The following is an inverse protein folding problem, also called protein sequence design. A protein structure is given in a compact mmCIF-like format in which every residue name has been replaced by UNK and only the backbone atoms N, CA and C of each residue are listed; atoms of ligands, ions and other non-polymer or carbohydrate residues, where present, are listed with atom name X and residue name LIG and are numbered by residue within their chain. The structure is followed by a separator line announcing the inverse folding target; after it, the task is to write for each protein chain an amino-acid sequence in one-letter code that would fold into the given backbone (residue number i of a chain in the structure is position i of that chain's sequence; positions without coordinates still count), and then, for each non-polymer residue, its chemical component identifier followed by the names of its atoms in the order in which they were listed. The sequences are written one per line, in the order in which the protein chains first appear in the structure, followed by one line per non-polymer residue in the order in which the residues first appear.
data_IF_188362009293
#
_entry.id   IF_188362009293
#
_cell.length_a   1.000
_cell.length_b   1.000
_cell.length_c   1.000
_cell.angle_alpha   90.00
_cell.angle_beta   90.00
_cell.angle_gamma   90.00
#
_symmetry.space_group_name_H-M   'P 1'
#
loop_
_entity.id
_entity.type
_entity.pdbx_description
1 polymer ?
#
# COMPACT_ATOMS: atom_id res chain seq x y z
N UNK A 1 -41.30 68.60 8.89
CA UNK A 1 -42.09 67.64 8.82
C UNK A 1 -41.76 67.07 8.05
N UNK A 2 -40.60 66.16 7.73
CA UNK A 2 -40.38 65.42 6.39
C UNK A 2 -40.06 63.87 7.17
N UNK A 3 -39.48 63.87 8.39
CA UNK A 3 -38.30 62.78 9.05
C UNK A 3 -38.97 61.56 9.43
N UNK A 4 -40.44 61.62 9.64
CA UNK A 4 -41.58 60.87 10.59
C UNK A 4 -41.64 59.55 9.28
N UNK A 5 -42.25 60.10 8.04
CA UNK A 5 -42.57 59.25 7.13
C UNK A 5 -41.63 57.42 6.40
N UNK A 6 -40.41 57.84 6.84
CA UNK A 6 -39.44 57.23 5.89
C UNK A 6 -39.26 55.65 7.13
N UNK A 7 -39.35 56.04 8.51
CA UNK A 7 -39.34 54.86 9.63
C UNK A 7 -40.77 53.68 9.48
N UNK A 8 -41.74 54.61 9.19
CA UNK A 8 -42.87 53.79 8.97
C UNK A 8 -42.70 52.73 7.83
N UNK A 9 -42.21 53.00 6.59
CA UNK A 9 -42.43 52.67 5.43
C UNK A 9 -41.92 51.38 5.47
N UNK A 10 -40.20 51.74 6.38
CA UNK A 10 -39.45 50.58 6.31
C UNK A 10 -40.01 49.30 6.96
N UNK A 11 -40.93 49.79 8.21
CA UNK A 11 -40.94 48.65 9.37
C UNK A 11 -42.64 47.88 8.32
N UNK A 12 -43.05 48.49 7.50
CA UNK A 12 -43.99 47.70 6.81
C UNK A 12 -43.29 47.03 5.66
N UNK A 13 -41.98 47.34 5.00
CA UNK A 13 -41.91 46.77 4.12
C UNK A 13 -40.68 44.96 4.87
N UNK A 14 -40.24 45.38 6.28
CA UNK A 14 -39.74 44.03 7.01
C UNK A 14 -40.59 43.62 7.35
N UNK A 15 -42.34 44.13 7.46
CA UNK A 15 -42.92 43.24 7.86
C UNK A 15 -43.55 42.39 6.95
N UNK A 16 -43.63 42.93 5.72
CA UNK A 16 -44.51 42.12 4.59
C UNK A 16 -43.22 41.15 4.32
N UNK A 17 -41.90 41.11 4.30
CA UNK A 17 -40.83 39.83 4.21
C UNK A 17 -41.13 38.82 5.19
N UNK A 18 -41.16 39.32 6.75
CA UNK A 18 -41.71 38.07 7.30
C UNK A 18 -42.69 37.41 7.21
N UNK A 19 -43.65 37.91 6.77
CA UNK A 19 -45.37 37.40 6.06
C UNK A 19 -44.79 36.51 4.88
N UNK A 20 -44.07 36.92 3.96
CA UNK A 20 -43.76 36.34 2.83
C UNK A 20 -42.99 34.79 3.19
N UNK A 21 -41.96 34.62 4.05
CA UNK A 21 -41.62 33.36 4.16
C UNK A 21 -42.43 32.09 5.32
N UNK A 22 -43.22 32.36 6.12
CA UNK A 22 -44.29 31.75 5.92
C UNK A 22 -45.17 31.09 5.47
N UNK A 23 -45.34 31.35 4.02
CA UNK A 23 -46.29 30.47 2.69
C UNK A 23 -45.57 29.66 2.27
N UNK A 24 -44.55 29.13 2.18
CA UNK A 24 -43.89 27.75 1.98
C UNK A 24 -44.73 26.49 2.72
N UNK A 25 -46.26 26.39 2.10
CA UNK A 25 -46.93 25.47 2.38
C UNK A 25 -45.94 24.26 2.11
N UNK A 26 -45.37 23.48 3.36
CA UNK A 26 -44.56 22.39 2.87
C UNK A 26 -46.09 20.99 3.12
N UNK A 27 -46.31 20.84 1.57
CA UNK A 27 -46.87 20.16 0.64
C UNK A 27 -46.27 18.51 1.71
N UNK A 28 -46.64 17.82 2.26
CA UNK A 28 -45.99 16.64 2.87
C UNK A 28 -46.76 15.73 1.62
N UNK A 29 -46.27 15.29 0.59
CA UNK A 29 -45.84 14.60 -0.09
C UNK A 29 -45.59 13.53 0.81
N UNK A 30 -47.19 12.37 0.96
CA UNK A 30 -46.89 11.27 1.84
C UNK A 30 -45.91 10.68 0.54
N UNK A 31 -44.97 10.18 0.60
CA UNK A 31 -43.72 9.33 0.40
C UNK A 31 -44.54 8.05 0.84
N UNK A 32 -45.87 7.66 -0.39
CA UNK A 32 -45.18 6.46 -0.42
C UNK A 32 -44.35 5.54 -0.63
N UNK A 33 -43.57 5.38 0.46
CA UNK A 33 -42.46 4.42 0.43
C UNK A 33 -43.19 3.27 -0.28
N UNK A 34 -42.34 2.70 -1.13
CA UNK A 34 -42.97 1.07 -1.51
C UNK A 34 -42.21 0.56 -0.88
N UNK A 35 -42.77 -0.01 0.44
CA UNK A 35 -41.48 -1.18 1.17
C UNK A 35 -41.30 -2.04 -0.13
N UNK A 36 -39.89 -1.54 -0.40
CA UNK A 36 -38.67 -2.32 -1.22
C UNK A 36 -38.87 -3.84 -0.23
N UNK A 37 -39.59 -5.00 -0.51
CA UNK A 37 -39.06 -6.05 0.07
C UNK A 37 -37.39 -6.63 0.40
N UNK A 38 -36.51 -6.14 1.13
CA UNK A 38 -35.60 -6.25 1.64
C UNK A 38 -35.29 -7.90 0.89
N UNK A 39 -34.82 -7.18 -0.70
CA UNK A 39 -34.33 -8.61 -1.40
C UNK A 39 -32.72 -9.25 -0.69
N UNK A 40 -33.15 -10.49 0.26
CA UNK A 40 -31.44 -11.00 0.11
C UNK A 40 -30.36 -11.36 -0.89
N UNK A 41 -29.14 -10.81 -0.71
CA UNK A 41 -28.51 -10.66 -1.82
C UNK A 41 -27.44 -12.07 -1.43
N UNK A 42 -27.54 -12.60 -0.49
CA UNK A 42 -27.25 -13.99 -0.04
C UNK A 42 -27.05 -15.12 -1.28
N UNK A 43 -27.59 -15.23 -1.91
CA UNK A 43 -27.20 -16.55 -2.84
C UNK A 43 -26.73 -15.52 -4.23
N UNK A 44 -25.70 -15.14 -3.97
CA UNK A 44 -24.74 -13.77 -4.93
C UNK A 44 -23.48 -14.50 -4.05
N UNK A 45 -22.93 -15.37 -4.76
CA UNK A 45 -21.78 -15.79 -4.74
C UNK A 45 -20.67 -14.87 -5.64
N UNK A 46 -20.09 -14.29 -5.42
CA UNK A 46 -18.89 -13.77 -6.44
C UNK A 46 -17.73 -14.59 -6.77
N UNK A 47 -17.68 -14.95 -7.61
CA UNK A 47 -16.52 -15.98 -7.87
C UNK A 47 -15.24 -15.01 -8.43
N UNK A 48 -13.53 -15.12 -8.46
CA UNK A 48 -13.02 -15.21 -8.43
C UNK A 48 -12.83 -15.55 -10.52
N UNK A 49 -12.77 -15.05 -11.33
CA UNK A 49 -12.51 -14.80 -12.37
C UNK A 49 -11.38 -15.35 -12.78
N UNK A 50 -9.96 -15.07 -12.11
CA UNK A 50 -8.56 -14.69 -12.31
C UNK A 50 -8.39 -13.54 -12.53
N UNK A 51 -7.28 -12.68 -12.75
CA UNK A 51 -6.60 -11.50 -13.34
C UNK A 51 -7.33 -11.27 -14.49
N UNK A 52 -8.07 -10.09 -14.72
CA UNK A 52 -8.42 -9.64 -15.94
C UNK A 52 -7.65 -9.55 -16.89
N UNK A 53 -7.72 -9.64 -18.35
CA UNK A 53 -7.21 -9.82 -19.37
C UNK A 53 -6.25 -8.55 -19.70
N UNK A 54 -6.42 -7.31 -19.32
CA UNK A 54 -5.46 -6.11 -19.33
C UNK A 54 -5.25 -5.71 -18.32
N UNK A 55 -5.49 -6.38 -16.68
CA UNK A 55 -4.84 -5.67 -15.64
C UNK A 55 -4.27 -6.62 -14.69
N UNK A 56 -3.03 -6.11 -13.94
CA UNK A 56 -2.05 -6.80 -13.77
C UNK A 56 -0.88 -6.81 -14.03
N UNK A 57 -0.01 -6.44 -13.48
CA UNK A 57 1.45 -6.88 -13.98
C UNK A 57 2.04 -7.52 -12.79
N UNK A 58 2.94 -8.89 -13.26
CA UNK A 58 3.46 -9.49 -12.33
C UNK A 58 4.61 -8.72 -11.20
N UNK A 59 4.14 -8.31 -10.14
CA UNK A 59 5.28 -7.56 -9.36
C UNK A 59 6.21 -8.31 -8.85
N UNK A 60 6.63 -9.46 -8.30
CA UNK A 60 7.23 -10.71 -7.85
C UNK A 60 6.71 -11.91 -7.93
N UNK A 61 7.95 -12.85 -7.83
CA UNK A 61 7.47 -14.14 -7.70
C UNK A 61 8.37 -15.02 -6.70
N UNK A 62 7.89 -15.87 -5.88
CA UNK A 62 8.56 -16.15 -4.89
C UNK A 62 8.63 -18.31 -5.07
N UNK A 63 9.45 -18.47 -5.45
CA UNK A 63 9.82 -20.14 -5.52
C UNK A 63 10.08 -20.70 -4.07
N UNK A 64 9.60 -21.69 -3.68
CA UNK A 64 9.78 -22.63 -2.55
C UNK A 64 11.15 -23.15 -3.29
N UNK A 65 12.37 -22.99 -2.35
CA UNK A 65 13.80 -23.91 -2.36
C UNK A 65 13.86 -25.13 -1.82
N UNK A 66 12.56 -26.33 -0.83
CA UNK A 66 11.78 -27.05 -1.27
C UNK A 66 11.13 -28.02 -1.70
N UNK A 67 10.48 -27.04 -2.43
CA UNK A 67 10.08 -28.14 -3.88
C UNK A 67 9.53 -26.37 -4.78
N UNK A 68 10.41 -26.40 -6.03
CA UNK A 68 10.48 -26.06 -7.03
C UNK A 68 9.13 -26.23 -7.70
N UNK A 69 7.80 -26.67 -7.73
CA UNK A 69 6.97 -26.78 -8.38
C UNK A 69 5.94 -26.19 -7.60
N UNK A 70 5.94 -25.75 -6.40
CA UNK A 70 5.61 -24.22 -5.47
C UNK A 70 5.96 -23.00 -5.97
N UNK A 71 4.83 -22.09 -6.56
CA UNK A 71 5.55 -20.29 -6.48
C UNK A 71 4.44 -19.72 -6.32
N UNK A 72 4.52 -18.51 -5.32
CA UNK A 72 3.82 -17.70 -5.37
C UNK A 72 3.71 -16.29 -6.10
N UNK A 73 3.14 -16.12 -6.25
CA UNK A 73 3.08 -14.54 -7.66
C UNK A 73 2.37 -13.42 -7.27
N UNK A 74 3.16 -12.75 -7.12
CA UNK A 74 2.76 -11.15 -6.51
C UNK A 74 1.72 -10.22 -7.80
N UNK A 75 0.90 -9.86 -7.75
CA UNK A 75 0.03 -9.67 -8.99
C UNK A 75 -0.36 -8.01 -8.64
N UNK A 76 0.30 -7.04 -9.14
CA UNK A 76 0.32 -5.52 -8.68
C UNK A 76 -1.04 -5.34 -9.13
N UNK A 77 -2.07 -5.63 -9.74
CA UNK A 77 -4.09 -5.11 -9.47
C UNK A 77 -4.35 -6.61 -9.80
N UNK A 78 -3.90 -7.99 -8.96
CA UNK A 78 -4.27 -8.71 -9.24
C UNK A 78 -4.25 -9.97 -7.96
N UNK A 79 -3.84 -9.00 -6.79
CA UNK A 79 -3.52 -10.26 -5.23
C UNK A 79 -2.29 -11.26 -5.26
N UNK A 80 -2.34 -12.34 -5.21
CA UNK A 80 -1.43 -13.35 -4.81
C UNK A 80 -2.05 -14.63 -5.27
N UNK A 81 -1.00 -15.27 -6.26
CA UNK A 81 -1.61 -16.38 -6.93
C UNK A 81 -0.43 -17.57 -6.47
N UNK A 82 -1.04 -18.67 -6.45
CA UNK A 82 0.31 -20.12 -5.96
C UNK A 82 -0.33 -21.04 -7.07
N UNK A 83 1.09 -21.91 -7.32
CA UNK A 83 0.93 -22.79 -8.33
C UNK A 83 1.44 -23.44 -7.31
N UNK A 84 1.16 -24.96 -7.64
CA UNK A 84 1.74 -26.29 -7.18
C UNK A 84 2.36 -27.44 -7.82
N UNK A 85 1.87 -26.81 -8.91
CA UNK A 85 2.52 -27.35 -10.19
C UNK A 85 3.43 -26.96 -11.51
N UNK A 86 4.45 -26.35 -11.11
CA UNK A 86 5.11 -25.31 -11.89
C UNK A 86 4.21 -24.35 -12.70
N UNK A 87 3.45 -23.81 -12.78
CA UNK A 87 2.49 -22.83 -13.47
C UNK A 87 1.70 -23.27 -14.40
N UNK A 88 1.23 -25.17 -14.28
CA UNK A 88 0.25 -25.37 -15.07
C UNK A 88 -0.69 -25.10 -14.15
N UNK A 89 -0.96 -24.90 -13.25
CA UNK A 89 -2.63 -24.43 -12.84
C UNK A 89 -2.09 -23.22 -11.23
N UNK A 90 -3.25 -22.66 -11.32
CA UNK A 90 -2.87 -21.16 -10.35
C UNK A 90 -4.42 -21.13 -9.30
N UNK A 91 -4.14 -20.96 -8.11
CA UNK A 91 -5.28 -20.57 -7.56
C UNK A 91 -5.33 -19.16 -6.86
N UNK A 92 -6.10 -18.64 -6.46
CA UNK A 92 -5.87 -17.53 -5.71
C UNK A 92 -6.05 -17.36 -4.04
N UNK A 93 -4.79 -16.54 -3.50
CA UNK A 93 -5.44 -16.40 -2.10
C UNK A 93 -5.26 -15.41 -1.28
N UNK A 94 -5.45 -14.18 -1.95
CA UNK A 94 -5.63 -12.94 -1.55
C UNK A 94 -6.98 -12.10 -1.50
N UNK A 95 -8.20 -12.83 -2.61
CA UNK A 95 -9.58 -12.26 -2.49
C UNK A 95 -9.82 -11.40 -1.67
N UNK A 96 -9.62 -11.91 -0.21
CA UNK A 96 -10.49 -11.62 1.19
C UNK A 96 -9.90 -10.27 1.77
N UNK A 97 -8.53 -10.26 1.59
CA UNK A 97 -8.08 -9.00 2.15
C UNK A 97 -8.19 -7.79 1.33
N UNK A 98 -7.88 -6.96 2.29
CA UNK A 98 -8.43 -5.17 1.77
C UNK A 98 -7.48 -4.29 0.79
N UNK A 99 -6.43 -5.31 0.36
CA UNK A 99 -5.96 -4.81 -0.95
C UNK A 99 -5.55 -5.81 -2.10
N UNK A 100 -6.06 -5.07 -3.23
CA UNK A 100 -5.66 -5.94 -4.33
C UNK A 100 -4.49 -5.90 -5.18
N UNK A 101 -3.48 -4.78 -4.77
CA UNK A 101 -2.51 -3.84 -5.41
C UNK A 101 -1.10 -4.83 -4.54
N UNK A 102 -0.05 -5.66 -4.70
CA UNK A 102 1.06 -6.16 -4.01
C UNK A 102 2.11 -5.91 -4.80
N UNK A 103 2.88 -5.77 -4.30
CA UNK A 103 4.30 -5.17 -4.53
C UNK A 103 5.09 -6.05 -4.58
N UNK A 104 5.42 -7.04 -3.80
CA UNK A 104 6.06 -8.05 -3.49
C UNK A 104 5.52 -9.54 -2.74
N UNK A 105 6.33 -10.78 -3.13
CA UNK A 105 5.96 -11.61 -2.08
C UNK A 105 7.40 -12.59 -1.73
N UNK A 106 7.17 -12.96 -0.46
CA UNK A 106 8.60 -13.36 0.13
C UNK A 106 8.37 -14.95 0.56
N UNK A 107 8.83 -16.58 0.59
CA UNK A 107 8.35 -17.00 1.63
C UNK A 107 9.88 -17.11 2.65
N UNK A 108 9.41 -17.79 4.00
CA UNK A 108 10.68 -17.47 4.88
C UNK A 108 11.47 -18.91 4.38
N UNK A 109 12.71 -19.08 4.16
CA UNK A 109 13.64 -19.26 3.90
C UNK A 109 13.76 -20.84 4.70
N UNK A 110 13.26 -20.64 6.10
CA UNK A 110 13.24 -21.59 7.29
C UNK A 110 12.01 -22.37 7.36
N UNK A 111 11.11 -21.79 6.59
CA UNK A 111 9.19 -22.24 6.67
C UNK A 111 8.60 -21.99 5.85
N UNK A 112 8.54 -22.58 4.73
CA UNK A 112 8.07 -22.73 3.16
C UNK A 112 6.47 -22.26 3.59
N UNK A 113 5.53 -22.79 4.49
CA UNK A 113 4.90 -22.15 5.43
C UNK A 113 4.19 -20.91 5.38
N UNK A 114 5.40 -20.30 5.72
CA UNK A 114 5.18 -18.62 5.92
C UNK A 114 5.34 -17.69 4.93
N UNK A 115 4.46 -17.38 4.44
CA UNK A 115 4.28 -16.36 3.54
C UNK A 115 4.05 -14.82 4.09
N UNK A 116 5.10 -14.04 3.44
CA UNK A 116 4.91 -12.63 3.78
C UNK A 116 4.73 -11.61 2.13
N UNK A 117 3.78 -10.85 2.62
CA UNK A 117 3.03 -10.05 1.24
C UNK A 117 3.37 -8.32 1.51
N UNK A 118 3.82 -7.75 0.99
CA UNK A 118 4.06 -6.36 0.83
C UNK A 118 3.22 -5.81 -0.26
N UNK A 119 2.24 -4.88 -0.09
CA UNK A 119 0.97 -4.41 -0.37
C UNK A 119 0.95 -3.56 -1.41
N UNK A 120 0.39 -2.64 -2.44
CA UNK A 120 0.70 -1.75 -3.61
C UNK A 120 2.07 -1.95 -4.40
N UNK A 121 2.03 -1.67 -5.59
CA UNK A 121 2.79 -1.62 -6.68
C UNK A 121 3.86 -0.82 -6.38
N UNK A 122 5.24 -1.25 -6.81
CA UNK A 122 6.37 -0.77 -6.46
C UNK A 122 6.35 0.13 -7.61
N UNK A 123 5.83 0.38 -8.33
CA UNK A 123 6.50 1.17 -9.69
C UNK A 123 5.64 3.21 -9.58
N UNK A 124 6.27 3.90 -10.64
CA UNK A 124 6.19 5.34 -10.18
C UNK A 124 4.60 5.83 -10.82
N UNK A 125 4.00 4.57 -11.64
CA UNK A 125 2.74 4.83 -12.84
C UNK A 125 1.66 6.14 -11.98
N UNK A 126 1.00 6.26 -12.62
CA UNK A 126 -0.14 7.33 -12.58
C UNK A 126 -1.03 6.06 -11.66
N UNK A 127 -1.16 5.25 -12.72
CA UNK A 127 -2.15 4.05 -12.18
C UNK A 127 -1.83 3.20 -11.02
N UNK A 128 -1.12 3.30 -10.55
CA UNK A 128 0.08 2.92 -9.34
C UNK A 128 -1.34 2.26 -7.89
N UNK A 129 -1.70 1.07 -8.01
CA UNK A 129 -2.51 0.78 -6.83
C UNK A 129 -1.99 1.08 -5.51
N UNK A 130 -2.77 1.25 -4.99
CA UNK A 130 -2.08 1.58 -3.26
C UNK A 130 -2.63 0.25 -2.39
N UNK A 131 -1.33 0.24 -1.52
CA UNK A 131 -1.31 -0.84 -0.26
C UNK A 131 -1.89 -0.56 0.54
N UNK A 132 -2.13 -1.62 1.73
CA UNK A 132 -2.57 -1.57 2.81
C UNK A 132 -1.48 -1.47 4.43
N UNK A 133 -0.14 -2.06 3.72
CA UNK A 133 0.74 -2.64 4.60
C UNK A 133 1.29 -3.75 4.29
N UNK A 134 1.45 -4.50 5.45
CA UNK A 134 2.27 -6.11 5.33
C UNK A 134 1.31 -6.94 5.75
N UNK A 135 1.05 -8.00 5.26
CA UNK A 135 0.77 -9.19 5.54
C UNK A 135 1.52 -10.74 5.64
N UNK A 136 1.08 -11.12 6.64
CA UNK A 136 1.78 -12.48 6.54
C UNK A 136 0.50 -14.00 6.95
N UNK A 137 1.04 -14.89 6.12
CA UNK A 137 0.57 -16.38 6.49
C UNK A 137 1.59 -17.07 6.68
N UNK A 138 0.62 -18.39 7.93
CA UNK A 138 1.48 -19.13 8.18
C UNK A 138 1.25 -20.68 7.67
N UNK A 139 0.18 -20.57 7.38
CA UNK A 139 -0.77 -21.85 6.20
C UNK A 139 -0.36 -21.75 5.15
N UNK A 140 0.41 -21.26 4.52
CA UNK A 140 0.54 -21.76 3.08
C UNK A 140 -0.06 -20.51 2.28
N UNK A 141 -0.97 -19.67 2.44
CA UNK A 141 -1.52 -18.41 1.64
C UNK A 141 -2.79 -19.30 2.15
N UNK A 142 -3.36 -19.99 2.82
CA UNK A 142 -5.25 -20.09 3.16
C UNK A 142 -5.49 -19.37 4.09
N UNK A 143 -4.79 -18.32 5.05
CA UNK A 143 -4.85 -17.47 5.70
C UNK A 143 -4.34 -16.15 6.27
N UNK A 144 -4.46 -14.71 6.00
CA UNK A 144 -3.54 -13.57 6.45
C UNK A 144 -3.75 -12.81 7.58
N UNK A 145 -2.91 -12.71 7.96
CA UNK A 145 -3.05 -11.14 9.01
C UNK A 145 -2.34 -10.39 8.91
N UNK A 146 -2.57 -8.98 8.85
CA UNK A 146 -2.29 -8.04 8.60
C UNK A 146 -0.88 -7.28 9.88
N UNK A 147 0.64 -6.93 9.60
CA UNK A 147 1.68 -6.53 9.99
C UNK A 147 1.71 -5.14 10.51
N UNK A 148 0.71 -4.49 9.92
CA UNK A 148 1.21 -3.16 10.01
C UNK A 148 1.73 -2.43 8.73
N UNK A 149 2.07 -1.25 9.02
CA UNK A 149 2.65 -0.66 8.23
C UNK A 149 1.62 0.18 7.26
N UNK A 150 0.88 0.14 7.31
CA UNK A 150 -0.30 0.45 6.36
C UNK A 150 -0.51 2.04 5.98
N UNK A 151 0.26 2.88 6.24
CA UNK A 151 0.52 4.20 5.69
C UNK A 151 1.59 4.48 4.49
N UNK A 152 2.46 2.78 4.42
CA UNK A 152 3.59 2.65 3.31
C UNK A 152 3.34 2.84 2.19
N UNK A 153 1.70 2.66 1.92
CA UNK A 153 0.90 2.41 0.52
C UNK A 153 1.43 1.66 -0.59
N UNK A 154 2.90 1.52 -0.80
CA UNK A 154 3.96 1.13 -1.40
C UNK A 154 5.12 0.07 -0.79
N UNK A 155 5.43 -1.05 -0.99
CA UNK A 155 5.92 -2.46 -0.22
C UNK A 155 6.67 -2.75 -1.70
N UNK A 156 7.87 -2.79 -1.84
CA UNK A 156 9.14 -3.02 -3.10
C UNK A 156 9.16 -4.45 -2.71
N UNK A 157 9.46 -4.30 -1.35
CA UNK A 157 10.90 -5.70 -0.77
C UNK A 157 10.53 -6.24 0.70
N UNK A 158 10.44 -7.88 0.90
CA UNK A 158 10.70 -8.04 1.63
C UNK A 158 12.05 -9.16 2.05
N UNK A 159 12.52 -9.16 3.17
CA UNK A 159 13.27 -9.94 3.28
C UNK A 159 13.27 -10.80 4.95
N UNK A 160 13.28 -12.20 4.84
CA UNK A 160 13.50 -12.85 6.26
C UNK A 160 14.54 -13.22 6.33
N UNK A 161 15.74 -13.28 7.58
CA UNK A 161 16.73 -12.80 7.95
C UNK A 161 16.46 -15.14 7.62
N UNK A 162 17.57 -15.56 7.16
CA UNK A 162 18.01 -16.95 7.08
C UNK A 162 18.22 -17.56 8.26
N UNK A 163 18.97 -16.68 9.28
CA UNK A 163 19.37 -17.06 10.51
C UNK A 163 18.12 -16.97 11.60
N UNK A 164 17.46 -15.63 11.48
CA UNK A 164 15.79 -15.93 12.19
C UNK A 164 14.85 -15.78 11.94
N UNK A 165 13.85 -16.19 11.51
CA UNK A 165 12.38 -16.06 11.41
C UNK A 165 11.91 -14.56 11.99
N UNK A 166 12.06 -14.41 12.94
CA UNK A 166 11.75 -13.29 14.01
C UNK A 166 12.29 -11.87 13.66
N UNK A 167 13.59 -12.07 12.64
CA UNK A 167 14.26 -10.97 12.07
C UNK A 167 13.79 -10.67 10.43
N UNK A 168 13.06 -9.67 10.27
CA UNK A 168 12.15 -9.14 8.74
C UNK A 168 12.16 -7.87 8.55
N UNK A 169 12.89 -7.85 7.26
CA UNK A 169 13.27 -6.20 6.60
C UNK A 169 12.25 -6.26 5.69
N UNK A 170 11.62 -4.71 6.00
CA UNK A 170 10.75 -4.06 4.49
C UNK A 170 10.86 -3.20 3.94
N UNK A 171 11.38 -3.20 2.58
CA UNK A 171 11.44 -1.67 1.78
C UNK A 171 10.19 -0.98 1.54
N UNK A 172 9.65 0.09 2.41
CA UNK A 172 8.87 0.66 2.23
C UNK A 172 9.25 1.77 0.58
N UNK A 173 8.93 1.99 0.19
CA UNK A 173 8.71 3.34 -0.68
C UNK A 173 7.69 4.32 -0.19
N UNK A 174 6.93 4.73 0.72
CA UNK A 174 5.98 5.05 0.97
C UNK A 174 5.09 6.22 -0.22
N UNK A 175 4.06 7.06 0.36
CA UNK A 175 3.00 7.42 -0.87
C UNK A 175 3.37 8.27 -1.93
N UNK A 176 3.42 7.81 -3.08
CA UNK A 176 3.73 8.50 -4.40
C UNK A 176 3.17 9.96 -4.46
N UNK A 177 2.13 9.98 -3.61
CA UNK A 177 1.14 11.08 -4.26
C UNK A 177 1.36 12.56 -2.86
N UNK A 178 1.89 12.27 -1.85
CA UNK A 178 2.23 13.08 -0.49
C UNK A 178 3.57 12.99 -0.56
N UNK A 179 4.25 13.78 1.10
CA UNK A 179 5.48 13.40 1.87
C UNK A 179 4.86 12.19 3.12
N UNK A 180 6.33 11.99 3.31
CA UNK A 180 5.79 11.26 4.95
C UNK A 180 5.56 9.92 4.60
N UNK A 181 4.62 9.32 5.08
CA UNK A 181 4.01 8.09 5.47
C UNK A 181 5.25 7.41 6.30
N UNK A 182 4.63 5.96 6.19
CA UNK A 182 5.49 4.89 6.42
C UNK A 182 6.51 4.40 5.51
N UNK A 183 7.74 5.27 5.54
CA UNK A 183 8.89 5.62 4.23
C UNK A 183 10.19 5.24 4.50
N UNK A 184 10.40 4.22 4.57
CA UNK A 184 12.04 3.80 4.26
C UNK A 184 12.31 2.39 4.19
N UNK A 185 13.27 1.82 5.55
CA UNK A 185 13.67 0.52 5.57
C UNK A 185 13.00 0.35 7.02
N UNK A 186 12.26 -0.50 7.24
CA UNK A 186 11.95 -1.40 8.27
C UNK A 186 12.23 -2.83 9.00
N UNK A 187 12.44 -2.59 10.29
CA UNK A 187 12.95 -4.00 10.97
C UNK A 187 12.31 -4.15 12.08
N UNK A 188 12.05 -5.77 11.65
CA UNK A 188 11.25 -6.35 13.27
C UNK A 188 12.27 -7.17 13.75
N UNK A 189 12.20 -7.83 14.90
CA UNK A 189 13.12 -8.86 15.67
C UNK A 189 12.16 -9.60 16.63
N UNK A 190 10.86 -9.24 16.06
CA UNK A 190 9.49 -10.21 16.80
C UNK A 190 8.75 -10.63 15.83
N UNK A 191 8.82 -10.93 14.36
CA UNK A 191 7.85 -11.69 13.23
C UNK A 191 6.96 -10.40 13.26
N UNK A 192 7.16 -9.36 13.10
CA UNK A 192 6.41 -8.52 12.80
C UNK A 192 5.45 -7.62 13.26
N UNK A 193 5.50 -7.80 15.16
CA UNK A 193 4.57 -7.40 15.72
C UNK A 193 4.74 -5.88 16.07
N UNK A 194 6.31 -5.63 16.15
CA UNK A 194 6.74 -4.08 16.27
C UNK A 194 7.21 -4.04 14.84
N UNK A 195 7.61 -2.90 14.73
CA UNK A 195 8.55 -2.12 13.37
C UNK A 195 9.13 -0.87 13.98
N UNK A 196 10.50 -1.17 13.09
CA UNK A 196 12.02 0.30 13.70
C UNK A 196 12.00 0.73 12.26
N UNK A 197 12.15 2.03 12.10
CA UNK A 197 12.69 2.31 11.06
C UNK A 197 14.09 2.60 11.00
N UNK A 198 14.70 2.08 10.60
CA UNK A 198 16.27 1.64 10.45
C UNK A 198 17.11 2.28 9.95
N UNK A 199 16.84 2.62 8.20
CA UNK A 199 16.82 3.85 7.28
C UNK A 199 15.98 4.63 6.99
N UNK A 200 15.86 5.98 7.37
CA UNK A 200 15.13 7.23 6.80
C UNK A 200 16.13 8.10 6.17
N UNK A 201 16.20 8.86 4.99
CA UNK A 201 16.44 9.66 4.41
C UNK A 201 15.93 10.72 4.81
N UNK A 202 14.86 11.07 3.70
CA UNK A 202 14.05 12.39 3.82
C UNK A 202 12.73 11.86 3.57
N UNK A 203 11.53 12.95 4.26
CA UNK A 203 10.38 12.79 3.87
C UNK A 203 9.50 12.71 2.69
N UNK A 204 10.28 12.45 1.21
CA UNK A 204 9.96 11.80 -0.20
C UNK A 204 11.09 10.86 -0.35
N UNK A 205 12.03 10.15 0.17
CA UNK A 205 12.59 9.32 -0.27
C UNK A 205 12.52 8.00 0.70
N UNK A 206 12.30 7.33 -0.43
CA UNK A 206 11.52 5.50 0.33
C UNK A 206 12.76 4.55 -0.07
N UNK A 207 12.76 3.40 0.75
CA UNK A 207 13.23 2.28 -0.04
C UNK A 207 12.75 1.58 -1.25
N UNK A 208 13.39 0.97 -1.88
CA UNK A 208 13.17 0.50 -3.52
C UNK A 208 13.38 -1.62 -3.29
N UNK A 209 14.59 -1.49 -2.75
CA UNK A 209 15.16 -2.53 -2.73
C UNK A 209 16.51 -2.77 -1.49
N UNK A 210 16.08 -4.19 -1.21
CA UNK A 210 17.13 -4.32 -0.17
C UNK A 210 18.12 -5.71 -1.01
N UNK A 211 18.93 -6.33 -0.30
CA UNK A 211 19.78 -7.13 -0.44
C UNK A 211 20.70 -7.44 0.36
N UNK A 212 20.55 -8.84 1.27
CA UNK A 212 21.34 -9.92 2.13
C UNK A 212 22.54 -10.48 1.21
N UNK A 213 23.74 -10.69 2.27
CA UNK A 213 24.50 -11.81 1.93
C UNK A 213 24.47 -12.93 2.69
N UNK A 214 24.39 -14.02 2.01
CA UNK A 214 23.38 -15.23 2.08
C UNK A 214 24.70 -16.07 3.15
N UNK A 215 25.60 -15.75 2.72
CA UNK A 215 26.76 -16.14 3.83
C UNK A 215 27.49 -15.47 4.92
N UNK A 216 27.16 -14.31 5.01
CA UNK A 216 27.06 -13.30 5.97
C UNK A 216 26.00 -12.70 6.26
N UNK A 217 24.51 -13.05 7.02
CA UNK A 217 23.68 -12.10 6.84
C UNK A 217 24.03 -10.53 8.30
N UNK A 218 24.35 -10.39 8.21
CA UNK A 218 25.32 -8.84 9.19
C UNK A 218 25.55 -8.05 7.55
N UNK A 219 25.66 -9.05 6.63
CA UNK A 219 26.05 -7.64 5.62
C UNK A 219 24.89 -7.38 4.56
N UNK A 220 24.43 -6.33 4.56
CA UNK A 220 23.42 -5.86 3.94
C UNK A 220 23.24 -4.94 2.82
N UNK A 221 22.59 -4.81 1.89
CA UNK A 221 22.73 -3.52 1.00
C UNK A 221 21.48 -2.62 0.63
N UNK A 222 20.67 -1.58 0.74
CA UNK A 222 19.50 -1.09 0.36
C UNK A 222 19.71 0.16 -0.96
N UNK A 223 19.04 0.20 -1.36
CA UNK A 223 18.62 0.59 -2.73
C UNK A 223 17.68 2.31 -2.17
N UNK A 224 17.76 3.27 -2.11
CA UNK A 224 16.61 4.52 -1.66
C UNK A 224 16.52 5.10 -3.02
N UNK A 225 15.19 5.70 -3.16
CA UNK A 225 14.46 6.01 -4.19
C UNK A 225 13.69 7.26 -4.01
N UNK A 226 14.43 8.81 -4.26
CA UNK A 226 13.28 10.13 -4.22
C UNK A 226 12.37 9.78 -5.27
N UNK A 227 11.34 9.84 -4.30
CA UNK A 227 9.81 9.88 -5.82
C UNK A 227 8.99 11.05 -5.58
N UNK A 228 8.46 11.60 -6.35
CA UNK A 228 6.92 12.03 -5.96
C UNK A 228 6.30 12.57 -7.55
N UNK A 229 4.86 12.40 -7.18
CA UNK A 229 3.92 12.47 -8.31
C UNK A 229 2.84 13.57 -8.33
N UNK A 230 3.07 14.41 -8.83
CA UNK A 230 1.63 15.39 -9.10
C UNK A 230 0.98 14.96 -10.31
N UNK A 231 -0.60 15.96 -10.83
CA UNK A 231 -0.77 15.88 -11.72
C UNK A 231 0.01 16.24 -12.92
N UNK A 232 0.95 17.42 -12.51
CA UNK A 232 1.70 17.89 -14.05
C UNK A 232 3.36 17.50 -13.97
N UNK A 233 3.37 16.78 -13.19
CA UNK A 233 5.22 16.45 -13.21
C UNK A 233 5.32 14.91 -12.30
N UNK A 234 6.04 14.62 -12.42
CA UNK A 234 6.79 13.50 -11.40
C UNK A 234 8.54 13.74 -11.71
N UNK A 235 8.71 13.14 -10.37
CA UNK A 235 10.04 12.93 -9.55
C UNK A 235 10.29 11.56 -9.60
N UNK A 236 11.47 11.42 -10.69
CA UNK A 236 11.79 9.83 -10.48
C UNK A 236 13.15 9.53 -9.98
N UNK A 237 13.81 10.56 -9.21
CA UNK A 237 15.15 10.48 -8.41
C UNK A 237 15.53 11.97 -8.17
N UNK A 238 16.41 11.71 -7.10
CA UNK A 238 16.75 12.72 -6.60
C UNK A 238 17.74 12.87 -5.68
N UNK A 239 18.12 13.85 -5.05
CA UNK A 239 19.27 13.77 -3.94
C UNK A 239 19.26 12.42 -2.78
N UNK A 240 18.16 12.39 -2.60
CA UNK A 240 18.19 11.47 -1.42
C UNK A 240 18.08 9.64 -2.18
N UNK A 241 18.35 9.49 -2.97
CA UNK A 241 18.65 8.55 -3.79
C UNK A 241 19.73 7.99 -4.06
N UNK A 242 20.25 6.81 -3.36
CA UNK A 242 21.63 6.24 -3.41
C UNK A 242 21.36 4.71 -2.81
N UNK A 243 22.32 4.33 -2.87
CA UNK A 243 22.84 2.81 -1.92
C UNK A 243 23.48 3.12 -0.42
N UNK A 244 23.03 2.23 0.16
CA UNK A 244 23.36 2.18 1.65
C UNK A 244 23.84 0.73 1.75
N UNK A 245 25.14 0.59 3.28
CA UNK A 245 25.34 -0.74 3.31
C UNK A 245 25.43 -0.71 4.90
N UNK A 246 25.34 -1.88 5.46
CA UNK A 246 24.80 -1.87 7.13
C UNK A 246 26.17 -3.29 7.01
N UNK A 247 26.87 -3.21 7.87
CA UNK A 247 27.72 -4.59 8.35
C UNK A 247 26.97 -4.97 9.53
N UNK A 248 26.00 -4.86 10.12
CA UNK A 248 25.75 -4.84 11.79
C UNK A 248 24.43 -5.69 11.57
N UNK A 249 23.89 -6.33 10.93
CA UNK A 249 22.50 -6.80 10.50
C UNK A 249 21.60 -5.63 10.73
N UNK A 250 21.43 -4.32 9.75
CA UNK A 250 20.78 -3.24 9.24
C UNK A 250 20.35 -2.28 10.52
N UNK A 251 21.37 -2.64 11.39
CA UNK A 251 21.31 -1.64 12.86
C UNK A 251 21.79 -0.44 12.02
N UNK A 252 22.92 0.22 12.11
CA UNK A 252 23.28 1.02 11.15
C UNK A 252 23.73 1.16 9.89
N UNK A 253 23.37 2.20 8.83
CA UNK A 253 23.63 2.33 7.42
C UNK A 253 24.59 3.36 6.95
N UNK A 254 26.05 3.28 6.12
CA UNK A 254 26.74 3.56 5.84
C UNK A 254 26.43 3.71 3.87
N UNK A 255 26.10 5.27 3.96
CA UNK A 255 25.88 5.39 2.03
C UNK A 255 27.03 5.49 1.32
N UNK A 256 27.13 4.12 0.13
CA UNK A 256 27.72 4.22 -0.74
C UNK A 256 28.32 5.44 -1.67
N UNK A 257 29.46 5.85 -1.77
CA UNK A 257 29.85 7.89 -2.22
C UNK A 257 30.76 6.56 -3.31
N UNK A 258 31.35 6.16 -3.59
CA UNK A 258 32.49 5.83 -4.43
C UNK A 258 31.84 4.41 -5.36
N UNK A 259 32.51 4.96 -6.91
CA UNK A 259 31.74 4.23 -8.12
C UNK A 259 30.62 4.65 -8.23
N UNK A 260 29.50 5.34 -7.87
CA UNK A 260 27.97 5.56 -8.14
C UNK A 260 28.42 6.97 -8.94
N UNK A 261 27.42 7.20 -9.64
CA UNK A 261 27.21 8.36 -10.73
C UNK A 261 26.48 9.39 -9.48
N UNK A 262 27.36 10.65 -9.77
CA UNK A 262 27.09 11.94 -8.77
C UNK A 262 25.77 12.75 -8.50
N UNK A 263 25.46 12.38 -9.54
CA UNK A 263 23.97 12.64 -9.58
C UNK A 263 23.15 11.92 -11.21
N UNK A 264 21.50 12.54 -10.58
CA UNK A 264 20.53 11.84 -11.59
C UNK A 264 20.30 10.73 -11.10
N UNK A 265 20.44 9.87 -10.46
CA UNK A 265 20.63 8.37 -9.84
C UNK A 265 18.85 8.25 -9.33
N UNK A 266 18.16 7.67 -10.81
CA UNK A 266 16.99 6.91 -10.22
C UNK A 266 16.72 5.50 -9.86
N UNK A 267 15.81 4.82 -10.14
CA UNK A 267 15.38 3.63 -9.09
C UNK A 267 16.54 2.64 -9.77
#
# INVERSE_FOLDING_TARGET
MIHQNNKFLGFLFSLFLLIGINSFSQNKRKSNSRKYKKVSLGDFNFRNIGPAFLSGRIADIAIDSNNENIWYVAVGSGGVWKTVNSGTTWVPLFDNENSYSTGCVTIDPSNSSTIWVGSGENVGGRHVGIGHGIYVSENGGKNWKSMGLKSSEHISKIIVSPNDSNVVFVASQGPLWSSGGERGLFKTNDGGKSWNNVLSVNEWTGVTDIAIDNENPNILYAATWQRHRNVASYMGGGPGTSIYKSVDNGNTWNEIKNGLPKSNLGK
#
